data_IF_463721635038
#
_entry.id   IF_463721635038
#
_cell.length_a   1.000
_cell.length_b   1.000
_cell.length_c   1.000
_cell.angle_alpha   90.00
_cell.angle_beta   90.00
_cell.angle_gamma   90.00
#
_symmetry.space_group_name_H-M   'P 1'
#
loop_
_entity.id
_entity.type
_entity.pdbx_description
1 polymer ?
#
# COMPACT_ATOMS: atom_id res chain seq x y z
N UNK A 1 -33.08 -0.56 -2.10
CA UNK A 1 -31.56 0.01 -2.32
C UNK A 1 -31.97 0.72 -1.37
N UNK A 2 -30.68 0.77 -0.16
CA UNK A 2 -30.90 2.45 0.47
C UNK A 2 -29.88 3.14 0.19
N UNK A 3 -30.10 3.86 0.14
CA UNK A 3 -29.39 5.47 -0.66
C UNK A 3 -28.55 5.84 0.91
N UNK A 4 -27.30 6.15 0.61
CA UNK A 4 -26.74 6.88 2.15
C UNK A 4 -26.22 7.92 1.64
N UNK A 5 -26.26 9.02 1.72
CA UNK A 5 -24.83 10.08 2.05
C UNK A 5 -24.12 10.07 2.85
N UNK A 6 -22.88 9.75 2.99
CA UNK A 6 -21.64 9.97 3.52
C UNK A 6 -21.65 11.43 3.74
N UNK A 7 -20.76 11.96 4.72
CA UNK A 7 -20.25 13.10 4.60
C UNK A 7 -19.34 13.48 3.35
N UNK A 8 -19.79 14.20 2.40
CA UNK A 8 -18.83 14.49 1.07
C UNK A 8 -19.51 13.34 -0.06
N UNK A 9 -20.44 12.27 0.09
CA UNK A 9 -20.99 11.66 -1.00
C UNK A 9 -22.63 11.71 -1.10
N UNK A 10 -22.87 11.78 -2.29
CA UNK A 10 -24.03 12.00 -2.74
C UNK A 10 -24.65 10.84 -3.80
N UNK A 11 -25.49 10.01 -3.80
CA UNK A 11 -25.84 8.68 -4.13
C UNK A 11 -25.64 7.85 -3.66
N UNK A 12 -24.89 7.11 -2.55
CA UNK A 12 -24.14 6.26 -2.41
C UNK A 12 -25.28 5.02 -1.84
N UNK A 13 -25.30 3.73 -2.56
CA UNK A 13 -26.32 2.65 -1.94
C UNK A 13 -25.38 1.73 -1.16
N UNK A 14 -25.95 2.39 0.27
CA UNK A 14 -25.27 0.99 1.50
C UNK A 14 -25.57 -0.19 1.16
N UNK A 15 -24.48 -0.78 0.92
CA UNK A 15 -24.64 -2.65 1.10
C UNK A 15 -25.30 -2.66 2.02
N UNK A 16 -25.22 -2.44 3.30
CA UNK A 16 -26.14 -2.67 4.56
C UNK A 16 -27.13 -1.70 4.51
N UNK A 17 -28.19 -2.46 4.50
CA UNK A 17 -29.78 -2.14 5.06
C UNK A 17 -29.80 -1.56 6.39
N UNK A 18 -28.59 -2.11 7.13
CA UNK A 18 -29.14 -1.75 9.05
C UNK A 18 -28.56 -0.97 9.11
N UNK A 19 -27.69 0.50 7.93
CA UNK A 19 -27.29 1.63 8.56
C UNK A 19 -28.59 2.74 9.25
N UNK A 20 -27.96 3.13 10.41
CA UNK A 20 -29.04 3.95 11.61
C UNK A 20 -29.82 5.43 10.69
N UNK A 21 -28.11 6.00 9.91
CA UNK A 21 -28.94 7.21 9.13
C UNK A 21 -28.85 6.94 7.52
N UNK A 22 -29.92 5.35 7.43
CA UNK A 22 -30.99 4.84 6.30
C UNK A 22 -31.89 5.72 6.21
N UNK A 23 -32.53 6.91 7.03
CA UNK A 23 -33.44 7.60 7.06
C UNK A 23 -33.45 8.90 6.26
N UNK A 24 -32.65 8.85 5.50
CA UNK A 24 -32.37 9.65 4.39
C UNK A 24 -32.95 8.99 2.86
N UNK A 25 -33.37 8.02 3.58
CA UNK A 25 -33.85 7.25 2.14
C UNK A 25 -35.05 7.15 2.31
N UNK A 26 -36.08 6.82 3.26
CA UNK A 26 -37.56 7.44 3.60
C UNK A 26 -38.11 8.75 3.05
N UNK A 27 -37.00 9.57 3.51
CA UNK A 27 -37.72 11.22 2.72
C UNK A 27 -36.80 11.86 1.58
N UNK A 28 -36.94 11.16 0.32
CA UNK A 28 -35.73 11.72 -0.70
C UNK A 28 -36.29 13.46 -1.10
N UNK A 29 -37.65 13.59 -0.53
CA UNK A 29 -38.12 14.73 -1.07
C UNK A 29 -37.19 16.17 -0.28
N UNK A 30 -36.97 15.81 0.84
CA UNK A 30 -36.25 16.45 1.50
C UNK A 30 -34.65 16.46 1.36
N UNK A 31 -33.60 15.78 0.39
CA UNK A 31 -33.11 15.79 0.55
C UNK A 31 -31.86 14.67 1.19
N UNK A 32 -30.81 13.95 1.00
CA UNK A 32 -30.22 13.46 1.96
C UNK A 32 -29.16 13.98 2.84
N UNK A 33 -29.82 13.52 4.12
CA UNK A 33 -28.85 14.26 4.90
C UNK A 33 -27.37 13.88 4.87
N UNK A 34 -26.49 14.32 5.27
CA UNK A 34 -24.76 13.95 5.61
C UNK A 34 -24.72 12.96 6.44
N UNK A 35 -24.52 11.25 6.54
CA UNK A 35 -24.25 11.12 7.57
C UNK A 35 -22.70 11.13 7.97
N UNK A 36 -22.52 11.33 8.86
CA UNK A 36 -21.15 12.00 9.42
C UNK A 36 -20.53 9.84 9.63
N UNK A 37 -19.37 9.87 9.29
CA UNK A 37 -18.70 8.43 9.18
C UNK A 37 -18.27 8.30 10.48
N UNK A 38 -17.77 9.24 11.19
CA UNK A 38 -18.02 8.99 12.66
C UNK A 38 -18.89 8.23 14.01
N UNK A 39 -20.60 8.77 13.18
CA UNK A 39 -21.58 8.89 13.60
C UNK A 39 -22.00 7.51 12.97
N UNK A 40 -21.71 6.86 12.46
CA UNK A 40 -22.22 5.46 11.32
C UNK A 40 -21.92 4.38 12.12
N UNK A 41 -22.77 3.56 13.02
CA UNK A 41 -22.15 2.56 13.69
C UNK A 41 -21.84 1.30 12.74
N UNK A 42 -21.43 1.64 11.61
CA UNK A 42 -20.24 0.42 10.78
C UNK A 42 -19.15 1.45 10.87
N UNK A 43 -18.57 2.12 11.20
CA UNK A 43 -17.50 2.85 11.03
C UNK A 43 -16.06 2.52 12.27
N UNK A 44 -15.66 1.70 11.00
CA UNK A 44 -14.34 0.84 11.81
C UNK A 44 -13.16 1.72 11.65
N UNK A 45 -13.55 3.06 10.97
CA UNK A 45 -12.04 4.19 10.61
C UNK A 45 -12.39 3.77 8.93
N UNK A 46 -11.65 5.48 8.47
CA UNK A 46 -12.06 5.07 6.78
C UNK A 46 -11.73 4.40 6.13
N UNK A 47 -10.75 3.01 6.47
CA UNK A 47 -10.19 2.42 5.57
C UNK A 47 -11.01 0.77 5.39
N UNK A 48 -11.52 0.80 6.77
CA UNK A 48 -12.76 -0.58 7.06
C UNK A 48 -14.09 -0.12 6.56
N UNK A 49 -14.43 0.87 5.67
CA UNK A 49 -15.61 1.04 4.69
C UNK A 49 -15.34 0.32 3.34
N UNK A 50 -16.61 -0.07 2.88
CA UNK A 50 -16.29 -0.95 1.74
C UNK A 50 -16.75 0.13 0.83
N UNK A 51 -17.04 1.42 1.03
CA UNK A 51 -17.00 1.85 -0.48
C UNK A 51 -15.33 2.91 -0.29
N UNK A 52 -14.70 2.67 0.53
CA UNK A 52 -13.16 3.29 0.94
C UNK A 52 -12.53 3.14 -0.06
N UNK A 53 -11.72 4.35 -0.79
CA UNK A 53 -10.81 3.68 -2.10
C UNK A 53 -11.81 3.72 -3.39
N UNK A 54 -12.97 4.01 -2.96
CA UNK A 54 -14.18 4.51 -4.76
C UNK A 54 -14.33 5.73 -4.54
N UNK A 55 -14.22 6.13 -5.71
CA UNK A 55 -15.54 7.66 -6.09
C UNK A 55 -15.96 7.94 -5.41
N UNK A 56 -16.87 7.36 -4.68
CA UNK A 56 -17.88 7.01 -3.86
C UNK A 56 -17.50 7.30 -2.61
N UNK A 57 -16.45 7.68 -1.72
CA UNK A 57 -15.86 7.88 -0.78
C UNK A 57 -14.81 8.88 -0.22
N UNK A 58 -15.06 9.62 -0.21
CA UNK A 58 -14.52 10.94 0.17
C UNK A 58 -13.86 11.17 1.43
N UNK A 59 -12.61 10.63 2.16
CA UNK A 59 -12.78 10.20 3.22
C UNK A 59 -12.33 11.79 4.32
N UNK A 60 -12.34 11.99 5.16
CA UNK A 60 -11.79 13.24 5.99
C UNK A 60 -11.49 12.85 7.00
N UNK A 61 -10.17 13.60 7.70
CA UNK A 61 -9.24 14.05 8.80
C UNK A 61 -10.19 14.25 10.11
N UNK A 62 -9.61 13.92 11.74
CA UNK A 62 -10.46 14.69 12.44
C UNK A 62 -11.03 15.74 12.59
N UNK A 63 -10.19 16.44 11.69
CA UNK A 63 -11.06 18.17 11.76
C UNK A 63 -12.02 17.78 11.09
N UNK A 64 -12.04 17.12 10.07
CA UNK A 64 -13.15 17.13 9.20
C UNK A 64 -13.17 17.85 7.91
N UNK A 65 -11.42 17.90 7.60
CA UNK A 65 -11.26 18.22 6.17
C UNK A 65 -11.13 17.02 5.23
N UNK A 66 -11.36 17.30 3.83
CA UNK A 66 -11.23 16.31 2.79
C UNK A 66 -9.75 15.92 2.47
N UNK A 67 -9.53 14.19 2.94
CA UNK A 67 -8.44 13.73 2.76
C UNK A 67 -8.44 13.40 1.17
N UNK A 68 -6.90 13.71 0.31
CA UNK A 68 -7.01 13.34 -0.74
C UNK A 68 -6.62 11.41 -0.85
N UNK A 69 -7.69 10.67 -1.27
CA UNK A 69 -6.98 9.33 -1.11
C UNK A 69 -6.39 9.61 -2.29
N UNK A 70 -4.90 8.36 -2.64
CA UNK A 70 -4.25 8.11 -4.09
C UNK A 70 -5.03 6.92 -4.10
N UNK A 71 -5.24 6.51 -5.47
CA UNK A 71 -5.81 5.21 -5.53
C UNK A 71 -4.73 4.66 -6.48
N UNK A 72 -4.72 3.18 -5.81
CA UNK A 72 -3.43 2.07 -6.76
C UNK A 72 -4.26 1.10 -7.62
N UNK A 73 -4.50 0.81 -8.40
CA UNK A 73 -5.16 -0.05 -9.32
C UNK A 73 -4.47 -1.49 -9.56
N UNK A 74 -4.92 -2.13 -9.04
CA UNK A 74 -4.28 -3.79 -9.18
C UNK A 74 -4.97 -4.60 -9.60
N UNK A 75 -3.83 -5.68 -10.24
CA UNK A 75 -4.44 -7.18 -10.94
C UNK A 75 -3.78 -7.70 -10.26
N UNK A 76 -4.31 -9.10 -9.89
CA UNK A 76 -3.77 -10.25 -9.56
C UNK A 76 -3.16 -11.23 -10.92
N UNK A 77 -2.38 -11.17 -11.25
CA UNK A 77 -1.82 -12.08 -12.30
C UNK A 77 -1.52 -13.60 -12.26
N UNK A 78 -1.93 -14.43 -10.90
CA UNK A 78 -2.21 -15.42 -10.48
C UNK A 78 -3.22 -15.84 -10.07
N UNK A 79 -4.05 -16.63 -10.20
CA UNK A 79 -5.17 -17.44 -9.52
C UNK A 79 -4.88 -17.59 -7.71
N UNK A 80 -5.87 -18.01 -7.30
CA UNK A 80 -5.84 -18.31 -6.32
C UNK A 80 -5.12 -17.83 -4.91
N UNK A 81 -4.58 -16.64 -5.22
CA UNK A 81 -3.91 -15.13 -4.67
C UNK A 81 -5.06 -14.46 -3.87
N UNK A 82 -4.96 -14.72 -2.63
CA UNK A 82 -5.49 -13.90 -1.50
C UNK A 82 -4.83 -12.45 -1.61
N UNK A 83 -6.56 -11.78 -1.31
CA UNK A 83 -6.60 -10.48 -1.60
C UNK A 83 -5.37 -9.81 -0.77
N UNK A 84 -5.41 -8.50 -1.49
CA UNK A 84 -4.41 -7.25 -0.57
C UNK A 84 -4.96 -7.13 0.15
N UNK A 85 -5.03 -6.53 1.65
CA UNK A 85 -6.22 -5.79 3.01
C UNK A 85 -5.47 -4.45 3.37
N UNK A 86 -5.33 -3.71 3.53
CA UNK A 86 -5.14 -2.80 4.01
C UNK A 86 -5.38 -2.69 5.62
N UNK A 87 -4.27 -2.28 6.42
CA UNK A 87 -4.99 -2.95 7.66
C UNK A 87 -4.71 -1.22 8.38
N UNK A 88 -5.93 -1.16 9.28
CA UNK A 88 -6.08 -0.12 9.81
C UNK A 88 -4.73 0.22 11.12
N UNK A 89 -3.79 -0.14 10.84
CA UNK A 89 -2.77 0.26 11.98
C UNK A 89 -1.17 0.43 11.54
N UNK A 90 -1.25 0.62 10.49
CA UNK A 90 0.14 1.08 9.47
C UNK A 90 0.37 1.53 8.71
N UNK A 91 0.81 2.20 7.60
CA UNK A 91 1.14 3.13 6.55
C UNK A 91 1.81 1.66 5.32
N UNK A 92 2.25 0.43 6.33
CA UNK A 92 2.87 -0.30 4.96
C UNK A 92 1.61 -1.90 4.34
N UNK A 93 1.58 -1.92 3.32
CA UNK A 93 0.88 -3.05 2.91
C UNK A 93 1.39 -4.10 2.83
N UNK A 94 1.14 -5.50 2.65
CA UNK A 94 1.93 -6.90 2.95
C UNK A 94 1.57 -7.20 1.54
N UNK A 95 2.28 -8.34 1.21
CA UNK A 95 2.66 -8.33 -0.15
C UNK A 95 2.49 -10.16 0.16
N UNK A 96 2.41 -11.18 -0.83
CA UNK A 96 2.54 -12.22 -0.54
C UNK A 96 2.91 -13.05 -2.12
N UNK A 97 3.73 -14.26 -1.30
CA UNK A 97 4.14 -15.05 -2.67
C UNK A 97 2.93 -15.92 -3.46
N UNK A 98 2.87 -15.63 -4.72
CA UNK A 98 2.37 -16.30 -5.64
C UNK A 98 2.33 -17.85 -5.84
N UNK A 99 3.47 -18.82 -5.46
CA UNK A 99 3.64 -19.77 -5.58
C UNK A 99 4.01 -20.65 -4.35
N UNK A 100 4.41 -21.80 -4.30
CA UNK A 100 5.26 -22.49 -3.31
C UNK A 100 6.61 -22.32 -4.03
N UNK A 101 7.19 -22.21 -3.23
CA UNK A 101 8.69 -21.88 -2.87
C UNK A 101 9.53 -23.03 -2.21
N UNK A 102 10.45 -23.43 -2.81
CA UNK A 102 11.53 -24.31 -1.68
C UNK A 102 13.13 -23.31 -2.88
N UNK A 103 13.99 -22.96 -1.78
CA UNK A 103 15.24 -22.52 -1.80
C UNK A 103 16.33 -23.56 -1.10
N UNK A 104 17.41 -23.58 -1.53
CA UNK A 104 18.47 -24.28 -0.48
C UNK A 104 19.31 -22.76 -0.36
N UNK A 105 20.26 -23.28 0.68
CA UNK A 105 21.10 -22.29 1.16
C UNK A 105 21.89 -21.68 0.30
N UNK A 106 22.13 -20.28 0.14
CA UNK A 106 22.82 -19.85 -0.89
C UNK A 106 22.24 -19.32 -2.38
N UNK A 107 20.78 -20.35 -2.00
CA UNK A 107 20.44 -19.90 -3.91
C UNK A 107 19.78 -18.29 -3.64
N UNK A 108 19.28 -17.62 -5.22
CA UNK A 108 19.11 -16.50 -5.25
C UNK A 108 17.76 -16.96 -6.44
N UNK A 109 16.33 -16.55 -5.72
CA UNK A 109 15.19 -16.24 -6.70
C UNK A 109 15.00 -15.20 -7.14
N UNK A 110 13.91 -14.63 -7.41
CA UNK A 110 12.53 -13.43 -7.96
C UNK A 110 11.28 -14.75 -7.91
N UNK A 111 10.86 -13.92 -6.37
CA UNK A 111 10.28 -14.61 -6.22
C UNK A 111 8.79 -14.03 -6.61
N UNK A 112 7.81 -14.54 -7.30
CA UNK A 112 6.71 -13.97 -8.05
C UNK A 112 5.80 -13.35 -6.70
N UNK A 113 4.98 -12.05 -6.62
CA UNK A 113 3.79 -11.84 -5.71
C UNK A 113 3.00 -11.49 -6.67
N UNK A 114 2.39 -12.20 -7.42
CA UNK A 114 1.12 -12.57 -8.14
C UNK A 114 0.58 -11.52 -8.61
N UNK A 115 1.00 -10.06 -8.53
CA UNK A 115 0.00 -8.88 -8.78
C UNK A 115 1.23 -7.98 -9.44
N UNK A 116 0.32 -7.17 -10.40
CA UNK A 116 0.69 -5.96 -11.25
C UNK A 116 0.19 -5.14 -10.66
N UNK A 117 0.59 -3.57 -10.91
CA UNK A 117 0.00 -2.64 -9.91
C UNK A 117 0.03 -1.20 -11.02
N UNK A 118 -1.03 -0.43 -11.23
CA UNK A 118 -1.28 1.27 -11.48
C UNK A 118 -0.87 1.58 -10.39
N UNK A 119 0.65 2.53 -10.16
CA UNK A 119 0.37 3.68 -8.97
C UNK A 119 -0.08 4.92 -9.50
N UNK A 120 -0.42 5.62 -8.35
CA UNK A 120 -1.15 6.90 -8.69
C UNK A 120 0.01 8.00 -9.52
N UNK A 121 -0.22 8.81 -10.47
CA UNK A 121 1.37 9.61 -11.27
C UNK A 121 1.65 10.31 -10.19
N UNK A 122 3.33 10.32 -10.48
CA UNK A 122 3.90 10.93 -9.48
C UNK A 122 4.36 10.19 -8.24
N UNK A 123 4.13 9.15 -8.23
CA UNK A 123 4.24 8.39 -6.96
C UNK A 123 5.09 7.11 -7.62
N UNK A 124 5.62 6.06 -6.55
CA UNK A 124 6.88 5.58 -6.64
C UNK A 124 6.31 4.42 -5.56
N UNK A 125 6.47 3.09 -5.53
CA UNK A 125 6.80 2.03 -4.49
C UNK A 125 8.05 1.81 -4.00
N UNK A 126 8.34 1.56 -2.67
CA UNK A 126 9.27 0.73 -2.01
C UNK A 126 8.46 -0.64 -1.38
N UNK A 127 9.32 -1.33 -1.78
CA UNK A 127 9.26 -2.71 -1.26
C UNK A 127 10.07 -3.76 -0.29
N UNK A 128 10.21 -3.52 0.48
CA UNK A 128 11.06 -4.05 1.97
C UNK A 128 10.61 -5.58 2.48
N UNK A 129 11.22 -5.98 2.79
CA UNK A 129 10.89 -7.61 3.54
C UNK A 129 9.97 -6.75 5.16
N UNK A 130 9.02 -8.14 5.71
CA UNK A 130 8.70 -7.46 6.60
C UNK A 130 9.81 -8.18 7.81
N UNK A 131 9.44 -7.66 9.15
CA UNK A 131 10.33 -7.29 10.25
C UNK A 131 10.08 -8.79 10.44
N UNK A 132 9.51 -10.00 10.52
CA UNK A 132 9.62 -11.23 10.27
C UNK A 132 10.14 -12.09 9.46
N UNK A 133 10.42 -11.69 8.20
CA UNK A 133 11.15 -12.16 7.48
C UNK A 133 12.13 -13.38 7.44
N UNK A 134 12.80 -12.45 7.60
CA UNK A 134 14.63 -13.25 8.14
C UNK A 134 14.45 -14.31 9.19
N UNK A 135 13.71 -13.89 10.01
CA UNK A 135 14.09 -14.83 11.39
C UNK A 135 12.97 -15.86 11.15
N UNK A 136 12.11 -16.24 10.25
CA UNK A 136 10.99 -16.97 10.29
C UNK A 136 11.64 -17.84 8.97
N UNK A 137 11.88 -17.18 7.90
CA UNK A 137 12.41 -17.60 6.78
C UNK A 137 14.45 -17.98 5.91
N UNK A 138 14.59 -17.10 6.68
CA UNK A 138 16.28 -17.16 6.58
C UNK A 138 16.26 -16.40 5.15
N UNK A 139 15.40 -15.38 4.41
CA UNK A 139 15.83 -15.16 3.16
C UNK A 139 16.29 -13.50 3.47
N UNK A 140 17.11 -13.03 2.58
CA UNK A 140 17.39 -11.86 2.53
C UNK A 140 16.73 -11.37 1.10
N UNK A 141 16.39 -9.78 1.26
CA UNK A 141 16.33 -8.85 -0.14
C UNK A 141 17.56 -8.46 -1.07
N UNK A 142 17.80 -9.21 -1.96
CA UNK A 142 19.04 -9.17 -2.37
C UNK A 142 19.52 -7.78 -2.74
N UNK A 143 18.62 -6.99 -3.30
CA UNK A 143 18.33 -5.86 -3.78
C UNK A 143 17.99 -4.56 -2.57
N UNK A 144 18.14 -4.99 -1.24
CA UNK A 144 17.96 -3.93 -0.58
C UNK A 144 16.45 -3.69 -0.13
N UNK A 145 16.22 -2.68 -1.10
CA UNK A 145 15.06 -2.14 -1.25
C UNK A 145 14.50 -2.28 -2.66
N UNK A 146 13.38 -3.07 -2.71
CA UNK A 146 12.45 -2.62 -3.98
C UNK A 146 11.92 -1.41 -4.55
N UNK A 147 12.32 -0.93 -5.90
CA UNK A 147 11.59 0.21 -6.28
C UNK A 147 10.85 0.30 -7.24
N UNK A 148 9.68 0.65 -7.41
CA UNK A 148 8.82 -0.06 -8.27
C UNK A 148 7.90 1.47 -8.91
N UNK A 149 8.86 1.44 -10.33
CA UNK A 149 8.42 2.84 -10.49
C UNK A 149 6.82 3.01 -11.12
N UNK A 150 5.89 4.83 -11.45
CA UNK A 150 4.75 4.16 -11.76
C UNK A 150 4.33 4.15 -13.26
N UNK A 151 5.62 3.78 -14.08
CA UNK A 151 5.64 3.31 -15.34
C UNK A 151 5.75 2.04 -15.58
N UNK A 152 6.25 1.44 -14.25
CA UNK A 152 6.18 -0.28 -14.58
C UNK A 152 4.92 -0.81 -14.17
N UNK A 153 3.54 -0.76 -15.27
CA UNK A 153 2.47 -0.66 -14.59
C UNK A 153 1.54 -1.43 -16.26
N UNK A 154 2.26 -2.57 -16.51
CA UNK A 154 1.51 -3.21 -18.06
C UNK A 154 1.12 -4.21 -17.52
N UNK A 155 -0.27 -4.99 -18.03
CA UNK A 155 -0.96 -5.88 -17.49
C UNK A 155 0.03 -7.51 -17.14
N UNK A 156 1.10 -7.54 -17.53
CA UNK A 156 1.86 -8.22 -17.07
C UNK A 156 3.66 -7.89 -16.53
N UNK A 157 3.44 -6.69 -16.31
CA UNK A 157 4.59 -6.59 -14.92
C UNK A 157 4.05 -6.66 -13.78
N UNK A 158 4.25 -7.85 -13.60
CA UNK A 158 4.37 -8.77 -12.23
C UNK A 158 5.52 -8.43 -11.18
N UNK A 159 5.18 -8.01 -10.01
CA UNK A 159 6.02 -7.40 -9.07
C UNK A 159 6.70 -8.63 -8.77
N UNK A 160 8.02 -8.74 -7.82
CA UNK A 160 8.93 -9.71 -7.83
C UNK A 160 9.60 -9.56 -6.45
N UNK A 161 9.88 -10.46 -5.33
CA UNK A 161 10.93 -10.35 -4.27
C UNK A 161 12.05 -10.50 -4.90
N UNK A 162 13.46 -10.00 -4.84
CA UNK A 162 14.37 -10.93 -5.04
C UNK A 162 14.94 -11.53 -4.04
N UNK A 163 15.15 -12.24 -3.68
CA UNK A 163 15.49 -13.24 -2.15
C UNK A 163 16.84 -13.52 -2.57
N UNK A 164 17.47 -13.75 -1.56
CA UNK A 164 18.66 -14.99 -1.27
C UNK A 164 18.60 -15.46 0.16
N UNK A 165 18.57 -16.88 -0.19
CA UNK A 165 18.36 -17.68 1.15
C UNK A 165 19.43 -17.96 1.68
N UNK A 166 19.82 -18.05 2.99
CA UNK A 166 20.84 -18.05 3.88
C UNK A 166 20.80 -19.43 4.61
N UNK A 167 19.73 -20.14 4.57
CA UNK A 167 19.45 -21.46 4.82
C UNK A 167 18.07 -22.51 3.75
N UNK A 168 18.06 -23.73 3.76
CA UNK A 168 17.51 -24.33 2.81
C UNK A 168 15.87 -23.72 3.65
N UNK A 169 14.74 -23.70 2.92
CA UNK A 169 13.40 -23.29 3.06
C UNK A 169 12.56 -23.65 2.24
N UNK A 170 11.26 -23.37 2.67
CA UNK A 170 10.02 -24.04 1.77
C UNK A 170 9.16 -22.86 2.32
N UNK A 171 8.56 -22.16 1.43
CA UNK A 171 7.15 -20.82 2.22
C UNK A 171 6.47 -21.48 1.23
N UNK A 172 5.27 -21.95 1.77
CA UNK A 172 3.52 -21.98 0.82
C UNK A 172 2.78 -20.87 -0.16
N UNK A 173 2.73 -20.75 -0.64
CA UNK A 173 1.93 -19.60 -1.19
C UNK A 173 0.54 -19.08 -0.61
N UNK A 174 0.63 -17.73 -1.06
CA UNK A 174 -0.40 -16.82 -0.03
C UNK A 174 0.54 -16.22 0.99
N UNK A 175 1.91 -17.04 1.60
CA UNK A 175 2.76 -16.44 2.34
C UNK A 175 3.25 -14.44 2.47
N UNK A 176 2.96 -14.05 3.35
CA UNK A 176 3.18 -12.53 3.41
C UNK A 176 5.08 -12.54 3.62
N UNK A 177 5.69 -12.24 3.00
CA UNK A 177 6.96 -12.10 3.07
C UNK A 177 7.49 -10.73 2.74
N UNK A 178 6.78 -9.34 2.75
CA UNK A 178 7.60 -8.57 2.02
C UNK A 178 6.15 -6.89 2.33
N UNK A 179 6.25 -6.33 2.36
CA UNK A 179 5.53 -5.01 2.05
C UNK A 179 5.89 -3.95 1.63
N UNK A 180 4.89 -3.01 0.84
CA UNK A 180 5.30 -2.14 0.61
C UNK A 180 4.51 -0.80 1.14
N UNK A 181 4.89 0.47 0.75
CA UNK A 181 4.49 1.81 0.52
C UNK A 181 4.54 2.57 -0.60
N UNK A 182 3.95 3.70 -0.73
CA UNK A 182 4.24 4.30 -1.76
C UNK A 182 4.33 5.82 -1.39
N UNK A 183 5.75 6.55 -1.86
CA UNK A 183 5.78 7.71 -1.81
C UNK A 183 6.14 8.86 -2.72
N UNK A 184 6.00 10.03 -2.86
CA UNK A 184 6.01 10.71 -4.14
C UNK A 184 7.27 10.72 -4.65
N UNK A 185 7.45 11.05 -6.03
CA UNK A 185 8.68 11.35 -6.87
C UNK A 185 9.71 12.05 -6.18
N UNK A 186 10.85 12.08 -6.76
CA UNK A 186 11.85 13.06 -6.06
C UNK A 186 11.59 13.98 -7.47
N UNK A 187 11.59 15.19 -6.35
CA UNK A 187 11.18 16.77 -6.90
C UNK A 187 12.75 17.00 -8.21
N UNK A 188 12.53 17.35 -9.00
CA UNK A 188 12.92 17.74 -9.99
C UNK A 188 14.23 18.55 -9.43
N UNK A 189 15.33 17.86 -9.89
CA UNK A 189 16.61 18.33 -9.40
C UNK A 189 17.64 18.76 -10.83
N UNK A 190 18.44 19.85 -10.58
CA UNK A 190 19.78 20.23 -11.59
C UNK A 190 20.90 19.33 -11.03
N UNK A 191 22.15 18.92 -11.96
CA UNK A 191 23.04 18.77 -11.70
C UNK A 191 23.85 19.53 -12.43
N UNK A 192 24.82 20.55 -11.30
CA UNK A 192 25.63 21.32 -12.27
C UNK A 192 26.98 20.65 -12.06
N UNK A 193 28.00 20.98 -12.96
CA UNK A 193 29.44 20.65 -11.94
C UNK A 193 30.02 21.79 -11.67
N UNK A 194 30.53 21.92 -10.67
CA UNK A 194 31.11 22.79 -10.10
C UNK A 194 33.01 22.45 -9.45
N UNK A 195 33.64 23.57 -9.46
CA UNK A 195 34.98 23.22 -8.95
C UNK A 195 35.32 23.06 -7.55
N UNK A 196 34.69 23.33 -6.94
CA UNK A 196 34.60 23.79 -5.51
C UNK A 196 33.01 22.95 -4.31
N UNK A 197 32.87 22.79 -3.68
CA UNK A 197 31.49 22.48 -3.06
C UNK A 197 31.48 23.49 -1.69
N UNK A 198 32.75 22.77 -0.93
CA UNK A 198 32.53 23.76 0.50
C UNK A 198 33.70 23.82 0.97
N UNK A 199 34.21 24.96 1.68
CA UNK A 199 35.07 25.12 2.58
C UNK A 199 35.81 24.15 3.54
N UNK A 200 34.36 23.36 4.13
CA UNK A 200 34.74 22.74 5.36
C UNK A 200 34.41 20.86 5.28
N UNK A 201 34.89 20.24 5.42
CA UNK A 201 34.76 18.50 5.17
C UNK A 201 34.11 18.35 6.40
N UNK A 202 33.32 17.66 6.79
CA UNK A 202 32.78 17.00 7.40
C UNK A 202 33.17 16.16 7.70
N UNK A 203 33.59 15.20 7.39
CA UNK A 203 34.38 13.69 7.62
C UNK A 203 33.12 12.71 7.64
N UNK A 204 33.25 11.40 7.63
CA UNK A 204 32.46 10.71 7.53
C UNK A 204 33.28 9.06 8.13
N UNK A 205 32.77 8.49 7.70
CA UNK A 205 32.86 7.07 8.12
C UNK A 205 33.76 6.37 9.70
N UNK A 206 33.37 7.12 11.07
CA UNK A 206 34.17 6.62 11.82
C UNK A 206 34.87 8.15 12.56
N UNK A 207 34.49 9.28 11.31
CA UNK A 207 35.27 10.60 11.24
C UNK A 207 35.80 11.31 13.22
N UNK A 208 34.23 10.68 13.65
CA UNK A 208 33.68 11.28 14.95
C UNK A 208 34.17 10.29 16.28
N UNK A 209 35.18 9.03 15.73
CA UNK A 209 35.62 8.02 16.73
C UNK A 209 34.29 7.22 17.08
N UNK A 210 35.16 6.02 17.89
CA UNK A 210 34.15 5.09 18.38
C UNK A 210 33.65 5.14 19.61
N UNK A 211 33.96 6.52 20.75
CA UNK A 211 33.57 6.84 21.96
C UNK A 211 33.81 8.27 22.14
#
# INVERSE_FOLDING_TARGET
MITIRCMNYVGVTCVNGSCPNALANEYPEYGYEHCDCKECGYYKGCTDCALYGTDMCTPINEKGEIMEVKTINIKYVKEGMDKIEILSGGDWIDLRIAEDVTLEAGEFKLIPLGVAMMLPKGYEALVIPRSSTFKKYGIIQANSVGLIDETYCGNNDEWYFPAYATRNISIPKNTRICQFRIIEHQMSVGIVEVTELSEVNRGGFGSTGER
#
